data_IF_925505284168
#
_entry.id   IF_925505284168
#
_cell.length_a   1.000
_cell.length_b   1.000
_cell.length_c   1.000
_cell.angle_alpha   90.00
_cell.angle_beta   90.00
_cell.angle_gamma   90.00
#
_symmetry.space_group_name_H-M   'P 1'
#
loop_
_entity.id
_entity.type
_entity.pdbx_description
1 polymer ?
#
# COMPACT_ATOMS: atom_id res chain seq x y z
N UNK A 1 -12.90 25.64 13.57
CA UNK A 1 -11.77 25.75 12.12
C UNK A 1 -12.78 24.95 11.15
N UNK A 2 -13.35 26.30 10.16
CA UNK A 2 -14.43 25.52 8.88
C UNK A 2 -13.97 23.71 8.83
N UNK A 3 -14.56 22.99 8.44
CA UNK A 3 -14.31 21.70 8.08
C UNK A 3 -14.06 21.94 6.48
N UNK A 4 -12.91 21.86 5.87
CA UNK A 4 -12.22 22.17 4.39
C UNK A 4 -12.89 20.84 4.05
N UNK A 5 -14.10 20.15 4.09
CA UNK A 5 -14.06 18.82 2.64
C UNK A 5 -13.36 19.20 1.43
N UNK A 6 -12.42 18.68 1.07
CA UNK A 6 -12.28 19.05 -0.56
C UNK A 6 -13.14 17.75 -1.11
N UNK A 7 -14.01 18.93 -1.84
CA UNK A 7 -14.90 18.38 -2.39
C UNK A 7 -14.57 17.59 -4.24
N UNK A 8 -15.30 16.71 -4.57
CA UNK A 8 -15.12 16.47 -6.01
C UNK A 8 -15.50 17.28 -7.50
N UNK A 9 -16.15 18.29 -7.01
CA UNK A 9 -15.65 19.43 -7.54
C UNK A 9 -14.05 20.17 -7.62
N UNK A 10 -13.50 20.41 -6.29
CA UNK A 10 -12.18 21.02 -6.18
C UNK A 10 -11.87 19.68 -6.78
N UNK A 11 -11.05 18.53 -6.46
CA UNK A 11 -10.77 17.53 -7.23
C UNK A 11 -10.48 17.58 -8.31
N UNK A 12 -11.82 17.38 -9.00
CA UNK A 12 -11.87 17.51 -10.84
C UNK A 12 -11.11 18.25 -10.91
N UNK A 13 -11.52 19.93 -10.72
CA UNK A 13 -10.59 20.92 -11.31
C UNK A 13 -9.26 21.05 -11.02
N UNK A 14 -8.87 20.60 -9.81
CA UNK A 14 -7.20 20.22 -9.45
C UNK A 14 -6.62 19.39 -10.13
N UNK A 15 -7.58 18.22 -10.42
CA UNK A 15 -6.44 16.97 -11.18
C UNK A 15 -5.92 17.83 -12.77
N UNK A 16 -7.29 18.39 -13.19
CA UNK A 16 -6.75 18.89 -14.83
C UNK A 16 -5.70 20.45 -15.15
N UNK A 17 -5.59 20.86 -13.43
CA UNK A 17 -4.56 21.30 -13.41
C UNK A 17 -3.38 21.09 -13.19
N UNK A 18 -3.08 19.78 -12.24
CA UNK A 18 -2.36 19.19 -12.11
C UNK A 18 -1.13 18.38 -13.49
N UNK A 19 -2.22 18.23 -14.16
CA UNK A 19 -2.28 17.91 -15.47
C UNK A 19 -1.10 18.80 -16.17
N UNK A 20 -1.95 20.08 -16.38
CA UNK A 20 -0.73 21.03 -17.17
C UNK A 20 0.40 21.34 -15.94
N UNK A 21 0.58 21.23 -14.79
CA UNK A 21 1.54 22.03 -13.96
C UNK A 21 2.75 20.36 -14.06
N UNK A 22 3.17 19.63 -15.07
CA UNK A 22 4.12 19.15 -15.26
C UNK A 22 5.57 19.85 -15.74
N UNK A 23 5.88 20.93 -15.06
CA UNK A 23 6.99 21.00 -15.21
C UNK A 23 8.71 21.41 -14.84
N UNK A 24 8.85 20.54 -13.89
CA UNK A 24 10.21 19.70 -13.20
C UNK A 24 10.28 18.21 -13.69
N UNK A 25 11.77 18.11 -14.15
CA UNK A 25 12.26 17.25 -13.92
C UNK A 25 11.40 15.39 -14.15
N UNK A 26 11.25 15.35 -15.48
CA UNK A 26 10.39 14.04 -16.12
C UNK A 26 11.40 12.59 -15.47
N UNK A 27 12.29 12.75 -14.74
CA UNK A 27 13.18 11.87 -14.79
C UNK A 27 13.43 10.98 -13.13
N UNK A 28 13.14 12.10 -11.99
CA UNK A 28 13.51 11.79 -10.56
C UNK A 28 12.26 10.92 -9.91
N UNK A 29 12.81 9.56 -9.60
CA UNK A 29 11.49 8.73 -9.22
C UNK A 29 11.50 9.07 -7.88
N UNK A 30 12.65 9.56 -7.38
CA UNK A 30 12.63 9.67 -5.75
C UNK A 30 12.74 11.14 -5.19
N UNK A 31 12.70 11.74 -4.21
CA UNK A 31 13.51 12.68 -3.42
C UNK A 31 14.77 12.36 -2.51
N UNK A 32 14.68 11.65 -2.61
CA UNK A 32 16.08 10.86 -1.35
C UNK A 32 17.59 11.21 -2.17
N UNK A 33 17.92 11.77 -0.97
CA UNK A 33 19.81 12.47 -1.67
C UNK A 33 19.97 13.93 -2.56
N UNK A 34 18.62 14.21 -2.94
CA UNK A 34 18.77 16.03 -3.62
C UNK A 34 18.62 16.66 -2.48
N UNK A 35 19.64 17.90 -3.17
CA UNK A 35 19.91 18.82 -2.54
C UNK A 35 18.91 20.07 -2.53
N UNK A 36 18.30 19.97 -3.53
CA UNK A 36 16.90 20.92 -2.95
C UNK A 36 15.66 20.02 -3.20
N UNK A 37 14.87 20.33 -2.41
CA UNK A 37 13.68 19.23 -2.79
C UNK A 37 12.62 20.26 -3.74
N UNK A 38 12.19 19.08 -4.63
CA UNK A 38 11.28 20.57 -5.96
C UNK A 38 9.98 20.74 -4.80
N UNK A 39 9.29 21.95 -5.40
CA UNK A 39 7.77 22.21 -4.26
C UNK A 39 6.90 21.45 -4.68
N UNK A 40 6.95 20.82 -6.01
CA UNK A 40 5.82 19.44 -6.46
C UNK A 40 5.96 18.44 -5.18
N UNK A 41 7.23 18.42 -4.27
CA UNK A 41 7.47 18.00 -3.50
C UNK A 41 6.62 17.96 -2.02
N UNK A 42 7.44 18.92 -1.67
CA UNK A 42 7.02 19.31 -0.39
C UNK A 42 5.44 19.92 -0.41
N UNK A 43 4.99 20.56 -1.18
CA UNK A 43 3.37 20.42 -1.47
C UNK A 43 2.52 19.00 -1.53
N UNK A 44 2.99 17.44 -1.41
CA UNK A 44 2.55 16.41 -1.16
C UNK A 44 1.79 16.65 -0.12
N UNK A 45 1.06 15.98 0.90
CA UNK A 45 0.17 15.42 1.66
C UNK A 45 1.01 15.18 3.04
N UNK A 46 0.77 15.39 4.04
CA UNK A 46 1.43 15.29 5.05
C UNK A 46 3.43 15.17 5.08
N UNK A 47 3.41 16.11 4.17
CA UNK A 47 5.35 16.40 4.16
C UNK A 47 5.53 16.40 5.11
N UNK A 48 7.04 15.90 5.19
CA UNK A 48 8.04 15.48 6.20
C UNK A 48 9.40 15.95 5.47
N UNK A 49 10.34 16.73 5.78
CA UNK A 49 11.60 16.83 5.07
C UNK A 49 12.90 15.75 5.67
N UNK A 50 12.04 14.72 6.97
CA UNK A 50 12.86 13.52 6.95
C UNK A 50 12.62 12.33 6.40
N UNK A 51 11.15 12.32 6.06
CA UNK A 51 10.41 11.64 4.86
C UNK A 51 11.04 11.00 3.38
N UNK A 52 11.19 10.49 3.00
CA UNK A 52 11.92 10.11 1.59
C UNK A 52 10.28 9.80 0.31
N UNK A 53 10.51 10.66 -0.38
CA UNK A 53 8.78 10.81 -1.07
C UNK A 53 9.34 9.87 -2.49
N UNK A 54 8.30 9.06 -3.05
CA UNK A 54 8.74 8.59 -4.36
C UNK A 54 7.43 8.85 -5.27
N UNK A 55 7.58 9.21 -6.87
CA UNK A 55 6.52 9.29 -7.25
C UNK A 55 5.86 7.90 -7.62
N UNK A 56 4.50 7.89 -7.85
CA UNK A 56 3.84 6.55 -7.90
C UNK A 56 3.19 6.57 -9.23
N UNK A 57 4.92 5.67 -10.02
CA UNK A 57 4.93 6.03 -11.64
C UNK A 57 4.04 6.77 -12.22
N UNK A 58 3.32 6.82 -13.31
CA UNK A 58 2.29 8.04 -14.39
C UNK A 58 1.78 8.44 -13.46
N UNK A 59 1.10 8.30 -12.00
CA UNK A 59 0.40 9.02 -11.06
C UNK A 59 0.77 10.32 -11.19
N UNK A 60 1.66 10.62 -10.84
CA UNK A 60 2.33 11.95 -10.66
C UNK A 60 2.25 12.27 -9.15
N UNK A 61 1.58 11.12 -8.64
CA UNK A 61 1.38 11.17 -7.13
C UNK A 61 2.82 10.92 -5.92
N UNK A 62 3.05 11.59 -5.43
CA UNK A 62 4.30 11.86 -4.54
C UNK A 62 3.95 11.10 -3.29
N UNK A 63 4.07 9.80 -2.95
CA UNK A 63 3.97 9.37 -2.34
C UNK A 63 5.11 8.82 -0.91
N UNK A 64 4.67 8.84 0.24
CA UNK A 64 6.45 8.54 0.78
C UNK A 64 6.48 7.37 0.82
N UNK A 65 7.92 6.70 1.04
CA UNK A 65 8.67 5.77 0.55
C UNK A 65 8.10 4.27 1.85
N UNK A 66 7.16 4.75 2.50
CA UNK A 66 6.75 3.36 3.50
C UNK A 66 4.83 4.04 3.28
N UNK A 67 4.59 3.31 2.59
CA UNK A 67 2.74 3.14 2.43
C UNK A 67 2.00 2.30 4.02
N UNK A 68 1.19 2.86 4.87
CA UNK A 68 0.50 2.04 5.63
C UNK A 68 -0.40 1.19 5.10
N UNK A 69 0.00 -0.23 5.35
CA UNK A 69 -1.18 -1.49 5.36
C UNK A 69 -2.33 -1.19 6.00
N UNK A 70 -3.10 -1.61 5.95
CA UNK A 70 -4.87 -1.33 6.15
C UNK A 70 -4.38 -2.62 7.15
N UNK A 71 -4.28 -3.88 7.15
CA UNK A 71 -4.26 -4.87 7.78
C UNK A 71 -3.63 -4.57 9.23
N UNK A 72 -4.25 -4.83 10.22
CA UNK A 72 -3.94 -4.76 11.89
C UNK A 72 -3.37 -6.47 12.93
N UNK A 73 -2.97 -7.26 12.14
CA UNK A 73 -2.21 -8.51 12.27
C UNK A 73 -2.17 -8.32 13.85
N UNK A 74 -2.47 -8.64 15.01
CA UNK A 74 -1.91 -9.09 16.19
C UNK A 74 -1.96 -7.54 17.37
N UNK A 75 -2.95 -7.05 16.21
CA UNK A 75 -3.28 -5.52 17.30
C UNK A 75 -3.59 -5.91 18.58
N UNK A 76 -4.46 -7.53 18.81
CA UNK A 76 -4.63 -7.97 20.28
C UNK A 76 -4.02 -7.94 21.23
N UNK A 77 -2.61 -8.13 20.71
CA UNK A 77 -1.85 -7.89 21.41
C UNK A 77 -0.86 -6.40 22.15
N UNK A 78 -1.77 -5.34 21.22
CA UNK A 78 -1.18 -4.39 21.23
C UNK A 78 -1.84 -3.52 22.29
N UNK A 79 -3.23 -3.44 22.17
CA UNK A 79 -4.57 -3.08 23.16
C UNK A 79 -4.68 -4.14 24.03
N UNK A 80 -4.42 -5.11 24.14
CA UNK A 80 -4.67 -5.99 25.59
C UNK A 80 -5.92 -6.85 25.31
N UNK A 81 -6.31 -7.06 24.24
CA UNK A 81 -7.76 -8.01 23.94
C UNK A 81 -7.53 -9.20 24.32
N UNK A 82 -8.60 -9.89 24.76
CA UNK A 82 -8.49 -11.62 25.49
C UNK A 82 -8.45 -12.34 24.11
N UNK A 83 -9.19 -11.68 23.05
CA UNK A 83 -9.67 -12.86 22.04
C UNK A 83 -8.84 -11.88 20.46
N UNK A 84 -8.46 -13.07 19.77
CA UNK A 84 -7.73 -12.55 18.57
C UNK A 84 -8.39 -11.33 17.40
N UNK A 85 -8.13 -10.39 17.03
CA UNK A 85 -8.73 -9.75 16.11
C UNK A 85 -8.56 -9.66 15.17
N UNK A 86 -9.53 -10.36 14.03
CA UNK A 86 -9.39 -10.62 12.72
C UNK A 86 -9.01 -9.47 11.85
N UNK A 87 -7.68 -9.56 11.19
CA UNK A 87 -7.33 -8.43 10.18
C UNK A 87 -7.69 -8.02 9.36
N UNK A 88 -8.76 -8.78 8.49
CA UNK A 88 -10.14 -8.32 7.53
C UNK A 88 -11.36 -7.57 8.30
N UNK A 89 -11.63 -8.56 9.25
CA UNK A 89 -13.42 -8.12 10.10
C UNK A 89 -12.81 -7.11 11.17
N UNK A 90 -12.15 -6.38 11.88
CA UNK A 90 -11.96 -5.99 12.89
C UNK A 90 -12.51 -7.15 14.32
N UNK A 91 -12.81 -5.81 15.30
CA UNK A 91 -13.25 -6.79 16.81
C UNK A 91 -15.07 -6.62 16.16
N UNK A 92 -15.21 -7.72 16.86
CA UNK A 92 -17.21 -7.33 16.73
C UNK A 92 -17.61 -7.46 18.18
N UNK A 93 -16.54 -7.10 19.46
CA UNK A 93 -16.87 -6.78 20.59
C UNK A 93 -16.66 -5.62 20.80
N UNK A 94 -17.96 -4.80 20.76
CA UNK A 94 -18.16 -3.36 21.48
C UNK A 94 -17.27 -3.04 22.85
N UNK A 95 -16.60 -3.67 23.39
CA UNK A 95 -16.02 -3.69 24.25
C UNK A 95 -14.39 -3.25 24.25
N UNK A 96 -13.98 -3.71 23.01
CA UNK A 96 -12.88 -3.48 22.22
C UNK A 96 -12.41 -2.51 21.15
N UNK A 97 -13.78 -2.56 20.41
CA UNK A 97 -14.37 -1.24 19.40
C UNK A 97 -13.68 -0.28 19.85
N UNK A 98 -13.85 0.46 20.91
CA UNK A 98 -12.88 1.55 21.35
C UNK A 98 -11.37 1.63 21.21
N UNK A 99 -11.05 1.01 22.42
CA UNK A 99 -9.18 0.52 21.97
C UNK A 99 -8.76 0.49 20.85
N UNK A 100 -9.69 -0.36 19.83
CA UNK A 100 -9.19 -0.66 18.43
C UNK A 100 -8.99 0.65 18.06
N UNK A 101 -10.56 1.59 17.80
CA UNK A 101 -10.74 3.22 17.32
C UNK A 101 -9.56 3.82 17.46
N UNK A 102 -9.08 3.86 19.00
CA UNK A 102 -7.92 4.70 19.45
C UNK A 102 -6.67 4.70 18.90
N UNK A 103 -6.17 2.90 19.27
CA UNK A 103 -5.10 2.48 18.60
C UNK A 103 -4.78 2.86 16.85
N UNK A 104 -6.10 2.86 16.13
CA UNK A 104 -5.62 3.31 14.96
C UNK A 104 -5.63 4.52 14.55
N UNK A 105 -6.69 5.27 15.35
CA UNK A 105 -6.33 6.95 15.44
C UNK A 105 -4.86 7.68 15.72
N UNK A 106 -4.09 6.85 16.55
CA UNK A 106 -3.07 7.19 16.98
C UNK A 106 -1.99 6.69 16.12
N UNK A 107 -1.84 5.21 15.52
CA UNK A 107 -0.70 4.87 14.37
C UNK A 107 -1.41 6.13 13.17
N UNK A 108 -2.52 6.27 12.83
CA UNK A 108 -2.51 7.21 11.59
C UNK A 108 -1.85 8.89 11.91
N UNK A 109 -2.18 9.29 12.91
CA UNK A 109 -1.83 10.43 13.31
C UNK A 109 -0.03 10.17 13.62
N UNK A 110 0.26 9.28 14.07
CA UNK A 110 1.78 9.36 14.08
C UNK A 110 2.38 9.08 12.32
N UNK A 111 2.02 8.70 11.73
CA UNK A 111 1.75 8.24 10.05
C UNK A 111 2.06 9.93 9.82
N UNK A 112 1.02 10.85 9.49
CA UNK A 112 1.08 11.84 9.31
C UNK A 112 1.74 12.95 9.91
N UNK A 113 2.72 12.61 11.07
CA UNK A 113 3.53 13.42 12.03
C UNK A 113 5.06 13.01 11.50
N UNK A 114 5.58 11.91 10.87
CA UNK A 114 6.48 10.86 10.19
C UNK A 114 6.57 11.44 8.84
N UNK A 115 5.68 11.92 8.04
CA UNK A 115 5.53 11.60 6.81
C UNK A 115 5.11 10.75 6.35
N UNK A 116 4.09 9.64 6.86
CA UNK A 116 4.25 8.64 5.99
C UNK A 116 2.36 8.98 5.45
N UNK A 117 2.34 9.41 4.42
CA UNK A 117 1.23 10.09 3.24
C UNK A 117 0.40 8.96 2.66
N UNK A 118 0.41 7.88 2.76
CA UNK A 118 -0.37 7.14 1.99
C UNK A 118 -0.88 5.66 2.43
N UNK A 119 -2.11 5.28 2.82
CA UNK A 119 -2.69 4.00 2.97
C UNK A 119 -3.31 2.91 1.74
N UNK A 120 -3.13 1.90 1.76
CA UNK A 120 -3.40 1.14 1.20
C UNK A 120 -4.27 0.08 1.99
N UNK A 121 -5.39 -0.59 1.53
CA UNK A 121 -6.35 -0.83 2.38
C UNK A 121 -7.23 -1.53 1.61
N UNK A 122 -7.44 -2.89 1.97
CA UNK A 122 -8.34 -3.75 1.24
C UNK A 122 -9.06 -5.15 1.82
N UNK A 123 -9.36 -5.14 3.14
CA UNK A 123 -9.79 -5.69 4.61
C UNK A 123 -11.57 -5.25 3.97
N UNK A 124 -11.92 -6.45 4.65
CA UNK A 124 -14.09 -5.79 4.61
C UNK A 124 -14.24 -5.06 6.04
N UNK A 125 -13.44 -4.83 6.88
CA UNK A 125 -13.68 -3.36 7.76
C UNK A 125 -12.63 -2.65 7.42
N UNK A 126 -11.72 -2.48 6.91
CA UNK A 126 -10.48 -1.36 6.47
C UNK A 126 -10.58 -0.45 6.15
N UNK A 127 -11.36 -0.10 5.06
CA UNK A 127 -12.16 1.01 4.21
C UNK A 127 -13.02 1.81 5.53
N UNK A 128 -13.79 1.57 6.12
CA UNK A 128 -14.80 2.09 6.89
C UNK A 128 -14.03 2.50 8.53
N UNK A 129 -12.88 1.26 8.77
CA UNK A 129 -12.00 2.03 9.84
C UNK A 129 -10.87 2.90 9.47
N UNK A 130 -10.55 2.84 8.76
CA UNK A 130 -9.53 3.99 8.26
C UNK A 130 -10.49 5.65 7.88
N UNK A 131 -10.95 5.05 6.67
CA UNK A 131 -12.15 6.54 6.38
C UNK A 131 -12.77 7.15 7.82
N UNK A 132 -13.08 6.44 8.77
CA UNK A 132 -13.68 6.81 10.33
C UNK A 132 -12.39 7.38 11.25
N UNK A 133 -11.41 7.26 11.12
CA UNK A 133 -10.45 7.87 11.95
C UNK A 133 -9.79 8.82 11.12
N UNK A 134 -9.66 9.18 9.67
CA UNK A 134 -9.50 10.26 8.86
C UNK A 134 -10.51 11.45 8.94
N UNK A 135 -11.87 11.24 9.42
CA UNK A 135 -12.66 12.02 9.61
C UNK A 135 -12.55 13.13 9.81
N UNK A 136 -12.55 14.51 8.80
CA UNK A 136 -12.52 15.74 9.12
C UNK A 136 -10.51 15.99 8.72
N UNK A 137 -10.05 15.39 7.99
CA UNK A 137 -8.65 15.04 7.55
C UNK A 137 -8.14 14.16 6.80
N UNK A 138 -9.08 14.05 6.09
CA UNK A 138 -9.21 13.07 4.47
C UNK A 138 -7.67 13.45 3.54
N UNK A 139 -7.83 14.91 3.68
CA UNK A 139 -6.83 15.67 2.90
C UNK A 139 -5.46 15.55 3.07
N UNK A 140 -4.92 14.31 4.11
CA UNK A 140 -3.83 14.89 4.86
C UNK A 140 -3.27 13.13 4.25
N UNK A 141 -3.81 12.49 3.95
CA UNK A 141 -3.58 11.00 3.18
C UNK A 141 -3.74 10.65 1.85
N UNK A 142 -2.87 9.90 1.15
CA UNK A 142 -3.44 9.51 -0.54
C UNK A 142 -4.13 7.88 -0.08
N UNK A 143 -5.43 7.85 -0.26
CA UNK A 143 -5.84 6.37 -0.43
C UNK A 143 -5.99 5.54 -1.57
N UNK A 144 -5.30 4.42 -1.05
CA UNK A 144 -5.66 3.14 -2.41
C UNK A 144 -6.53 2.60 -1.94
N UNK A 145 -7.76 2.71 -2.72
CA UNK A 145 -9.22 1.73 -2.13
C UNK A 145 -9.22 0.55 -2.53
N UNK A 146 -9.87 -0.16 -1.59
CA UNK A 146 -10.15 -2.03 -2.49
C UNK A 146 -11.28 -1.95 -1.56
N UNK A 147 -12.18 -3.08 -1.86
CA UNK A 147 -12.97 -3.90 -0.90
C UNK A 147 -13.26 -5.48 -1.38
N UNK A 148 -12.45 -6.41 -1.14
CA UNK A 148 -12.11 -8.01 -1.58
C UNK A 148 -14.14 -8.18 -2.23
N UNK A 149 -14.89 -8.15 -1.21
CA UNK A 149 -16.40 -8.49 -0.86
C UNK A 149 -17.03 -8.18 -2.27
N UNK A 150 -17.11 -6.66 -2.34
CA UNK A 150 -17.61 -5.69 -3.49
C UNK A 150 -16.50 -6.17 -5.00
N UNK A 151 -15.67 -7.09 -5.13
CA UNK A 151 -14.66 -6.53 -6.28
C UNK A 151 -14.53 -7.75 -7.45
N UNK A 152 -13.75 -8.29 -7.68
CA UNK A 152 -13.57 -9.22 -8.89
C UNK A 152 -13.40 -10.57 -8.29
N UNK A 153 -13.06 -11.07 -6.55
CA UNK A 153 -12.92 -12.29 -6.20
C UNK A 153 -14.31 -13.10 -6.30
N UNK A 154 -15.35 -11.91 -6.46
CA UNK A 154 -16.65 -12.71 -6.00
C UNK A 154 -16.69 -12.58 -7.80
N UNK A 155 -17.43 -13.79 -8.07
CA UNK A 155 -17.81 -13.58 -9.59
C UNK A 155 -19.14 -13.09 -10.13
N UNK A 156 -20.24 -12.84 -9.19
CA UNK A 156 -21.18 -12.25 -9.60
C UNK A 156 -21.43 -10.47 -10.19
N UNK A 157 -19.90 -10.05 -9.74
CA UNK A 157 -19.29 -8.56 -9.36
C UNK A 157 -18.73 -8.21 -10.32
N UNK A 158 -18.05 -9.33 -11.92
CA UNK A 158 -17.40 -9.45 -12.41
C UNK A 158 -17.95 -8.41 -13.82
N UNK A 159 -18.47 -7.61 -13.70
CA UNK A 159 -18.90 -6.19 -14.50
C UNK A 159 -19.02 -5.28 -14.52
N UNK A 160 -18.89 -4.28 -15.38
CA UNK A 160 -18.49 -2.79 -15.24
C UNK A 160 -19.21 -2.24 -14.60
N UNK A 161 -20.79 -2.41 -14.86
CA UNK A 161 -21.70 -1.59 -14.20
C UNK A 161 -21.50 -1.76 -12.92
N UNK A 162 -21.29 -3.23 -12.49
CA UNK A 162 -21.78 -3.49 -10.97
C UNK A 162 -20.85 -3.30 -10.45
N UNK A 163 -19.30 -2.93 -10.61
CA UNK A 163 -17.91 -3.28 -10.14
C UNK A 163 -18.16 -1.37 -9.43
N UNK A 164 -18.42 -0.63 -10.38
CA UNK A 164 -18.62 1.08 -10.40
C UNK A 164 -19.84 0.93 -9.65
N UNK A 165 -21.24 0.38 -9.05
CA UNK A 165 -22.08 0.58 -8.33
C UNK A 165 -21.49 0.55 -6.84
N UNK A 166 -20.82 -0.82 -7.03
CA UNK A 166 -20.65 -1.75 -5.13
C UNK A 166 -19.35 -0.68 -4.92
N UNK A 167 -18.84 -0.11 -5.80
CA UNK A 167 -17.29 0.99 -5.12
C UNK A 167 -18.27 2.62 -5.10
N UNK A 168 -19.12 2.56 -6.03
CA UNK A 168 -20.06 4.25 -5.31
C UNK A 168 -20.45 4.02 -4.02
N UNK A 169 -21.20 2.77 -3.93
CA UNK A 169 -22.03 2.15 -2.26
C UNK A 169 -20.83 2.23 -1.10
N UNK A 170 -19.75 1.50 -1.71
CA UNK A 170 -18.25 1.72 -0.54
C UNK A 170 -17.82 2.66 0.23
N UNK A 171 -17.84 3.80 -1.28
CA UNK A 171 -17.44 5.13 -0.60
C UNK A 171 -18.76 5.93 0.18
N UNK A 172 -20.13 6.03 -0.26
CA UNK A 172 -20.49 6.47 0.43
C UNK A 172 -21.24 5.97 1.96
N UNK A 173 -20.67 4.45 2.19
CA UNK A 173 -20.23 3.71 3.17
C UNK A 173 -19.10 4.40 4.25
N UNK A 174 -17.97 4.89 3.38
CA UNK A 174 -16.89 6.01 4.22
C UNK A 174 -17.15 7.45 4.00
N UNK A 175 -18.52 7.61 3.67
CA UNK A 175 -18.01 8.99 3.89
C UNK A 175 -17.23 9.65 2.81
N UNK A 176 -16.53 8.89 1.63
CA UNK A 176 -15.96 9.76 0.60
C UNK A 176 -16.83 10.07 -0.75
N UNK A 177 -16.31 11.40 -1.14
CA UNK A 177 -17.02 11.62 -2.61
C UNK A 177 -15.67 11.17 -3.51
N UNK A 178 -14.49 11.13 -3.39
CA UNK A 178 -13.24 10.76 -4.17
C UNK A 178 -12.22 9.38 -3.45
N UNK A 179 -11.49 8.86 -4.13
CA UNK A 179 -10.40 8.04 -3.89
C UNK A 179 -9.17 8.51 -4.37
N UNK A 180 -8.14 8.21 -4.28
CA UNK A 180 -6.86 8.67 -4.75
C UNK A 180 -6.60 7.67 -6.21
N UNK A 181 -6.62 6.54 -5.43
CA UNK A 181 -6.78 5.28 -6.75
C UNK A 181 -7.52 4.36 -6.19
N UNK A 182 -8.22 4.01 -7.34
CA UNK A 182 -9.19 2.80 -7.06
C UNK A 182 -8.30 1.59 -7.78
N UNK A 183 -8.02 1.05 -6.79
CA UNK A 183 -7.04 -0.15 -7.16
C UNK A 183 -7.84 -1.76 -6.76
N UNK A 184 -8.36 -2.22 -7.87
CA UNK A 184 -9.25 -3.71 -7.88
C UNK A 184 -8.38 -4.34 -7.38
N UNK A 185 -8.92 -5.83 -6.49
CA UNK A 185 -8.48 -6.53 -5.65
C UNK A 185 -8.64 -7.60 -6.82
N UNK A 186 -7.69 -8.50 -7.48
CA UNK A 186 -8.17 -9.45 -8.66
C UNK A 186 -8.09 -10.96 -7.33
N UNK A 187 -8.40 -12.02 -8.00
CA UNK A 187 -8.22 -12.76 -8.04
C UNK A 187 -6.54 -13.21 -7.36
N UNK A 188 -5.89 -14.23 -6.58
CA UNK A 188 -4.84 -14.57 -6.01
C UNK A 188 -3.98 -14.97 -7.68
N UNK A 189 -4.88 -15.95 -8.56
CA UNK A 189 -3.78 -16.32 -9.17
C UNK A 189 -5.18 -15.49 -10.51
N UNK A 190 -4.35 -14.27 -10.80
CA UNK A 190 -5.40 -13.54 -11.73
C UNK A 190 -5.30 -14.34 -13.70
N UNK A 191 -4.33 -14.87 -13.57
CA UNK A 191 -4.75 -15.68 -14.56
C UNK A 191 -5.90 -16.69 -14.96
N UNK A 192 -7.01 -16.77 -13.77
CA UNK A 192 -8.15 -17.12 -13.85
C UNK A 192 -9.26 -16.22 -13.92
N UNK A 193 -8.87 -15.40 -14.45
CA UNK A 193 -9.84 -14.42 -14.99
C UNK A 193 -9.94 -14.57 -16.34
N UNK A 194 -11.24 -14.61 -17.08
CA UNK A 194 -11.63 -14.92 -18.24
C UNK A 194 -11.38 -13.47 -18.77
N UNK A 195 -11.36 -13.42 -20.36
CA UNK A 195 -10.69 -12.18 -21.11
C UNK A 195 -12.46 -11.18 -20.64
N UNK A 196 -13.40 -11.69 -20.22
CA UNK A 196 -14.78 -10.76 -20.17
C UNK A 196 -14.32 -10.16 -18.63
N UNK A 197 -13.94 -10.90 -17.65
CA UNK A 197 -13.52 -10.64 -16.27
C UNK A 197 -12.59 -9.24 -16.62
N UNK A 198 -11.92 -9.48 -17.13
CA UNK A 198 -10.83 -8.53 -17.49
C UNK A 198 -10.75 -7.51 -17.97
N UNK A 199 -11.73 -7.54 -19.71
CA UNK A 199 -12.53 -6.19 -20.01
C UNK A 199 -13.06 -5.49 -19.21
N UNK A 200 -13.99 -6.51 -18.05
CA UNK A 200 -15.13 -6.03 -17.41
C UNK A 200 -14.10 -4.74 -16.17
N UNK A 201 -13.80 -5.39 -15.92
CA UNK A 201 -12.27 -5.09 -14.64
C UNK A 201 -12.15 -3.29 -15.66
N UNK A 202 -11.37 -3.13 -16.51
CA UNK A 202 -10.59 -2.43 -17.43
C UNK A 202 -12.01 -1.22 -17.80
N UNK A 203 -12.72 -1.80 -18.12
CA UNK A 203 -14.42 -0.76 -18.33
C UNK A 203 -14.73 -0.24 -17.15
N UNK A 204 -14.55 -0.69 -16.25
CA UNK A 204 -15.10 -0.03 -14.81
C UNK A 204 -14.16 1.02 -14.28
N UNK A 205 -12.52 0.92 -14.17
CA UNK A 205 -12.04 1.41 -14.02
C UNK A 205 -11.62 2.77 -14.28
N UNK A 206 -12.18 2.56 -16.12
CA UNK A 206 -12.17 3.88 -16.84
C UNK A 206 -13.26 4.68 -16.90
N UNK A 207 -14.26 4.06 -16.40
CA UNK A 207 -15.92 4.69 -16.08
C UNK A 207 -15.50 5.24 -14.69
N UNK A 208 -14.76 4.90 -13.35
CA UNK A 208 -14.68 5.27 -12.64
C UNK A 208 -13.87 6.88 -12.69
N UNK A 209 -12.71 6.41 -13.25
CA UNK A 209 -11.61 7.44 -13.56
C UNK A 209 -12.41 8.84 -14.04
N UNK A 210 -13.17 8.48 -15.45
CA UNK A 210 -13.94 9.57 -16.18
C UNK A 210 -14.86 10.19 -15.26
N UNK A 211 -15.70 9.14 -14.79
CA UNK A 211 -16.71 9.98 -13.36
C UNK A 211 -16.11 10.55 -12.43
N UNK A 212 -14.70 10.46 -12.04
CA UNK A 212 -13.80 11.36 -11.04
C UNK A 212 -14.33 10.93 -9.79
N UNK A 213 -14.39 9.46 -9.48
CA UNK A 213 -14.48 8.74 -8.56
C UNK A 213 -13.51 8.53 -7.80
N UNK A 214 -12.84 8.17 -8.79
CA UNK A 214 -10.71 8.53 -8.29
C UNK A 214 -10.04 9.05 -9.37
N UNK A 215 -8.77 9.65 -8.80
CA UNK A 215 -7.73 9.95 -10.00
C UNK A 215 -7.04 8.92 -10.39
N UNK A 216 -6.85 8.11 -10.12
CA UNK A 216 -5.65 6.98 -10.58
C UNK A 216 -6.54 5.44 -10.65
N UNK A 217 -6.07 4.96 -11.40
CA UNK A 217 -6.37 3.56 -11.40
C UNK A 217 -5.62 2.37 -11.33
N UNK A 218 -5.69 1.23 -10.90
CA UNK A 218 -4.81 -0.04 -10.51
C UNK A 218 -5.56 -0.94 -10.27
N UNK A 219 -4.77 -2.30 -9.81
CA UNK A 219 -4.89 -3.48 -9.52
C UNK A 219 -4.25 -4.00 -8.41
N UNK A 220 -4.51 -5.07 -7.82
CA UNK A 220 -3.54 -6.15 -7.11
C UNK A 220 -3.84 -7.14 -7.50
N UNK A 221 -2.59 -8.50 -7.53
CA UNK A 221 -3.05 -10.02 -7.83
C UNK A 221 -1.58 -10.22 -7.17
N UNK A 222 -1.72 -11.81 -6.90
CA UNK A 222 -0.28 -12.55 -6.67
C UNK A 222 -0.14 -13.20 -8.14
N UNK A 223 -0.54 -12.90 -8.97
CA UNK A 223 0.32 -13.32 -10.23
C UNK A 223 0.70 -12.31 -11.58
N UNK A 224 1.96 -12.72 -11.11
CA UNK A 224 3.26 -11.78 -11.85
C UNK A 224 2.89 -11.65 -12.77
N UNK A 225 2.85 -12.96 -14.16
CA UNK A 225 2.65 -13.19 -15.38
C UNK A 225 1.44 -12.28 -16.19
N UNK A 226 0.45 -12.63 -15.18
CA UNK A 226 -0.94 -12.04 -15.55
C UNK A 226 -0.69 -10.49 -15.17
N UNK A 227 -0.13 -9.79 -14.30
CA UNK A 227 0.36 -8.11 -13.57
C UNK A 227 0.63 -7.97 -14.98
N UNK A 228 1.73 -8.24 -15.77
CA UNK A 228 2.86 -7.61 -16.60
C UNK A 228 2.05 -7.55 -17.96
N UNK A 229 0.85 -8.95 -17.97
CA UNK A 229 0.28 -8.59 -19.44
C UNK A 229 -0.40 -7.64 -19.43
N UNK A 230 -1.15 -7.78 -17.98
CA UNK A 230 -2.13 -6.29 -17.69
C UNK A 230 -1.68 -4.69 -17.90
N UNK A 231 0.03 -4.72 -17.51
CA UNK A 231 0.39 -3.28 -17.78
C UNK A 231 1.10 -3.35 -19.22
N UNK A 232 1.02 -4.22 -19.98
CA UNK A 232 1.72 -4.00 -21.28
C UNK A 232 0.56 -4.12 -22.38
N UNK A 233 -0.70 -4.48 -21.53
CA UNK A 233 -1.97 -4.24 -22.79
C UNK A 233 -2.60 -3.34 -22.38
N UNK A 234 -3.11 -2.68 -21.19
CA UNK A 234 -3.70 -1.77 -20.87
C UNK A 234 -3.45 -0.73 -20.27
N UNK A 235 -1.81 -0.29 -20.75
CA UNK A 235 -1.04 1.03 -19.80
C UNK A 235 -1.53 1.89 -19.46
N UNK A 236 -2.95 2.22 -20.05
CA UNK A 236 -3.52 3.77 -19.77
C UNK A 236 -4.72 3.56 -18.20
N UNK A 237 -5.07 2.11 -18.16
CA UNK A 237 -6.15 2.31 -17.06
C UNK A 237 -4.90 1.30 -15.81
N UNK A 238 -3.83 0.89 -16.03
CA UNK A 238 -2.94 0.26 -14.91
C UNK A 238 -1.86 1.28 -14.72
N UNK A 239 -2.17 2.19 -14.09
CA UNK A 239 -1.35 3.13 -13.54
C UNK A 239 -0.18 2.85 -12.12
N UNK A 240 -1.20 2.11 -11.65
CA UNK A 240 -0.17 1.24 -10.23
C UNK A 240 -0.42 -0.35 -10.23
N UNK A 241 -0.16 -1.02 -9.46
CA UNK A 241 0.13 -2.25 -8.97
C UNK A 241 0.41 -2.46 -7.74
N UNK A 242 -0.12 -3.79 -7.51
CA UNK A 242 -0.28 -4.22 -5.85
C UNK A 242 0.02 -5.39 -5.94
N UNK A 243 1.58 -5.61 -5.55
CA UNK A 243 2.42 -7.25 -5.31
C UNK A 243 3.08 -7.70 -4.31
N UNK A 244 3.43 -8.63 -4.18
CA UNK A 244 4.36 -8.80 -2.93
C UNK A 244 5.51 -9.02 -3.87
N UNK A 245 6.27 -8.16 -3.04
CA UNK A 245 7.85 -8.41 -2.56
C UNK A 245 8.53 -8.37 -0.88
N UNK A 246 9.34 -9.36 -1.18
CA UNK A 246 9.97 -9.54 0.47
C UNK A 246 11.30 -9.32 0.70
N UNK A 247 11.29 -9.60 1.45
CA UNK A 247 13.21 -10.25 1.77
C UNK A 247 13.57 -10.11 1.11
N UNK A 248 13.15 -11.61 0.44
CA UNK A 248 13.80 -12.34 -0.34
C UNK A 248 13.98 -12.18 -1.70
N UNK A 249 12.56 -11.60 -1.91
CA UNK A 249 12.72 -11.49 -3.25
C UNK A 249 13.72 -10.83 -4.51
N UNK A 250 13.34 -10.86 -5.46
CA UNK A 250 15.17 -11.01 -6.48
C UNK A 250 14.61 -10.57 -7.49
N UNK A 251 14.64 -9.33 -8.64
CA UNK A 251 14.70 -9.37 -9.90
C UNK A 251 15.09 -10.14 -10.53
N UNK A 252 14.61 -10.89 -11.65
CA UNK A 252 14.57 -11.54 -12.99
C UNK A 252 16.15 -10.70 -13.47
N UNK A 253 17.12 -11.44 -14.23
CA UNK A 253 18.04 -10.90 -14.68
C UNK A 253 17.13 -10.66 -16.45
N UNK A 254 16.57 -11.31 -16.66
CA UNK A 254 16.06 -11.23 -18.05
C UNK A 254 13.85 -11.17 -18.10
N UNK A 255 13.34 -10.69 -19.01
CA UNK A 255 11.81 -10.56 -18.75
C UNK A 255 11.10 -10.87 -17.69
N UNK A 256 11.62 -9.73 -16.46
CA UNK A 256 11.33 -9.22 -15.26
C UNK A 256 9.78 -8.58 -15.78
N UNK A 257 8.94 -8.71 -14.30
CA UNK A 257 7.93 -7.76 -14.54
C UNK A 257 8.38 -6.08 -13.98
N UNK A 258 9.75 -5.90 -13.38
CA UNK A 258 9.48 -4.72 -13.36
C UNK A 258 10.11 -4.12 -14.95
N UNK A 259 10.66 -4.67 -15.71
CA UNK A 259 11.13 -3.90 -17.27
C UNK A 259 9.65 -3.61 -17.95
N UNK A 260 8.60 -4.11 -17.80
CA UNK A 260 7.27 -3.59 -18.17
C UNK A 260 6.72 -2.43 -17.56
N UNK A 261 7.07 -2.40 -16.16
CA UNK A 261 6.44 -0.89 -14.97
C UNK A 261 7.37 -0.27 -15.33
N UNK A 262 8.80 -0.40 -15.95
CA UNK A 262 9.37 0.77 -16.19
C UNK A 262 9.09 1.65 -17.63
N UNK A 263 9.19 0.64 -18.61
CA UNK A 263 8.60 1.33 -19.65
C UNK A 263 7.54 1.72 -19.48
N UNK A 264 6.62 1.11 -18.76
CA UNK A 264 4.98 1.87 -18.66
C UNK A 264 4.75 3.18 -17.89
N UNK A 265 6.08 3.05 -16.82
CA UNK A 265 6.02 3.90 -15.75
C UNK A 265 4.90 3.56 -14.72
N UNK A 266 4.71 2.50 -14.38
CA UNK A 266 4.21 2.11 -13.80
C UNK A 266 4.34 2.06 -11.83
N UNK A 267 3.90 2.54 -11.48
CA UNK A 267 3.59 2.95 -9.82
C UNK A 267 3.44 1.25 -9.15
N UNK A 268 4.39 0.66 -8.36
CA UNK A 268 4.50 -0.22 -7.20
C UNK A 268 4.25 0.13 -5.70
N UNK A 269 3.34 -1.04 -5.12
CA UNK A 269 3.14 -1.02 -4.13
C UNK A 269 3.44 -2.68 -3.35
N UNK A 270 4.21 -2.69 -2.64
CA UNK A 270 4.88 -4.39 -2.36
C UNK A 270 4.45 -4.42 -0.95
N UNK A 271 3.62 -5.65 -1.38
CA UNK A 271 2.86 -5.96 -0.09
C UNK A 271 3.42 -7.18 0.29
N UNK A 272 3.16 -7.39 1.75
CA UNK A 272 3.87 -8.63 2.46
C UNK A 272 5.19 -8.59 2.88
N UNK A 273 5.94 -7.55 3.26
CA UNK A 273 7.51 -6.93 3.14
C UNK A 273 7.96 -7.65 4.39
N UNK A 274 7.02 -8.45 5.48
CA UNK A 274 7.01 -9.12 6.58
C UNK A 274 7.21 -10.80 6.41
N UNK A 275 6.21 -11.22 5.30
CA UNK A 275 5.85 -12.03 4.81
C UNK A 275 5.29 -12.96 5.88
N UNK A 276 3.50 -12.25 6.55
CA UNK A 276 2.82 -12.78 7.13
C UNK A 276 3.74 -12.81 9.06
N UNK A 277 4.90 -12.26 9.03
CA UNK A 277 4.86 -11.81 10.35
C UNK A 277 5.95 -13.04 10.00
N UNK A 278 6.45 -13.85 9.40
CA UNK A 278 7.33 -14.91 9.29
C UNK A 278 8.78 -14.66 9.69
N UNK A 279 9.54 -13.50 9.49
CA UNK A 279 10.99 -13.16 9.58
C UNK A 279 10.76 -12.48 11.06
N UNK A 280 9.91 -12.36 12.13
CA UNK A 280 10.11 -12.31 13.47
C UNK A 280 9.50 -13.32 14.18
N UNK A 281 10.30 -13.17 15.51
CA UNK A 281 9.96 -13.99 16.68
C UNK A 281 8.89 -14.14 17.68
N UNK A 282 9.12 -12.62 17.48
CA UNK A 282 7.98 -12.05 18.55
C UNK A 282 6.31 -11.99 17.95
N UNK A 283 5.40 -11.61 18.72
CA UNK A 283 4.35 -11.53 18.24
C UNK A 283 3.72 -10.05 18.51
N UNK A 284 4.21 -9.37 18.66
CA UNK A 284 4.75 -8.28 18.47
C UNK A 284 3.46 -7.12 19.86
N UNK A 285 3.88 -7.84 20.78
CA UNK A 285 3.53 -7.40 21.94
C UNK A 285 4.92 -6.20 22.36
N UNK A 286 4.77 -4.97 22.70
CA UNK A 286 5.39 -3.94 22.66
C UNK A 286 6.76 -4.47 23.96
N UNK A 287 5.80 -5.19 24.86
CA UNK A 287 7.00 -5.72 26.07
C UNK A 287 7.95 -7.06 25.83
N UNK A 288 7.83 -7.65 24.30
CA UNK A 288 8.21 -8.89 23.89
C UNK A 288 9.80 -8.89 24.34
N UNK A 289 10.27 -10.13 24.87
CA UNK A 289 11.78 -10.25 25.11
C UNK A 289 12.48 -10.15 23.66
N UNK A 290 11.63 -10.50 22.12
CA UNK A 290 11.99 -10.37 20.66
C UNK A 290 11.95 -8.49 20.23
N UNK A 291 11.50 -7.91 20.73
CA UNK A 291 11.09 -6.47 20.38
C UNK A 291 12.01 -6.04 20.05
N UNK A 292 13.08 -5.50 20.41
CA UNK A 292 14.44 -4.89 19.92
C UNK A 292 14.93 -6.00 18.62
N UNK A 293 14.95 -6.84 18.56
CA UNK A 293 15.44 -7.61 17.50
C UNK A 293 14.20 -7.43 16.71
N UNK A 294 13.24 -7.86 16.73
CA UNK A 294 12.24 -7.92 15.75
C UNK A 294 12.19 -6.43 14.86
N UNK A 295 12.13 -5.58 15.68
CA UNK A 295 12.55 -3.87 15.20
C UNK A 295 13.09 -3.63 14.66
N UNK A 296 15.04 -3.82 15.11
CA UNK A 296 15.72 -4.11 13.81
C UNK A 296 15.41 -4.57 12.51
N UNK A 297 15.19 -5.86 12.29
CA UNK A 297 14.81 -6.81 11.10
C UNK A 297 14.07 -6.48 10.25
N UNK A 298 12.66 -5.72 10.97
CA UNK A 298 11.75 -4.81 10.43
C UNK A 298 12.42 -3.85 9.68
N UNK A 299 12.85 -3.03 10.39
CA UNK A 299 13.75 -1.40 9.51
C UNK A 299 14.59 -2.31 8.56
N UNK A 300 15.66 -3.53 8.85
CA UNK A 300 17.01 -3.74 7.55
C UNK A 300 15.40 -4.29 6.50
N UNK A 301 14.93 -5.09 6.95
CA UNK A 301 14.16 -5.43 5.50
C UNK A 301 14.00 -4.54 4.64
N UNK A 302 12.88 -3.43 5.34
CA UNK A 302 12.52 -1.99 4.36
C UNK A 302 13.68 -1.48 3.70
N UNK A 303 14.74 -1.18 4.31
CA UNK A 303 15.96 -0.69 3.60
C UNK A 303 16.40 -1.76 3.34
N UNK A 304 16.50 -2.59 2.89
CA UNK A 304 16.48 -4.08 1.66
C UNK A 304 15.54 -3.48 0.04
N UNK A 305 14.30 -3.78 0.95
CA UNK A 305 13.55 -3.60 -0.49
C UNK A 305 12.78 -2.46 -0.70
N UNK A 306 13.42 -0.76 -0.27
CA UNK A 306 14.07 0.12 -0.96
C UNK A 306 14.84 0.55 -1.80
N UNK A 307 15.93 -0.51 -1.72
CA UNK A 307 16.78 -0.44 -2.59
C UNK A 307 16.68 -0.57 -3.91
N UNK A 308 15.58 -2.20 -4.14
CA UNK A 308 14.83 -1.64 -5.38
C UNK A 308 14.00 -0.67 -5.97
N UNK A 309 14.27 -0.09 -6.72
CA UNK A 309 13.84 1.51 -7.19
C UNK A 309 12.62 0.80 -7.75
N UNK A 310 12.08 0.00 -8.46
CA UNK A 310 10.95 -0.36 -9.35
C UNK A 310 9.35 -0.56 -7.66
N UNK A 311 10.74 -0.77 -6.85
CA UNK A 311 9.29 -0.86 -5.20
C UNK A 311 8.93 0.95 -5.20
N UNK A 312 8.27 1.70 -5.19
CA UNK A 312 7.53 2.59 -5.18
C UNK A 312 7.45 2.70 -3.30
N UNK A 313 6.84 1.97 -3.18
CA UNK A 313 6.55 1.36 -1.42
C UNK A 313 6.28 0.24 -1.09
N UNK A 314 7.25 -0.53 0.02
CA UNK A 314 6.38 -1.84 0.81
C UNK A 314 5.30 -0.93 1.44
N UNK A 315 4.21 -2.06 1.84
CA UNK A 315 3.08 -2.00 2.46
C UNK A 315 3.07 -2.86 3.84
N UNK A 316 4.25 -2.16 5.03
CA UNK A 316 3.83 -2.95 6.16
C UNK A 316 2.78 -2.85 6.65
N UNK A 317 1.84 -3.93 7.63
CA UNK A 317 0.85 -3.84 8.98
C UNK A 317 1.53 -2.97 9.96
N UNK A 318 1.15 -1.78 10.67
CA UNK A 318 1.51 -1.37 11.61
C UNK A 318 0.61 -1.18 12.56
N UNK A 319 1.00 -1.47 13.83
CA UNK A 319 0.10 -1.63 15.27
C UNK A 319 0.06 -0.96 16.35
N UNK A 320 1.28 0.18 16.29
CA UNK A 320 1.78 0.69 17.09
C UNK A 320 2.68 1.78 16.60
N UNK A 321 2.42 3.29 17.21
CA UNK A 321 3.44 4.56 17.00
C UNK A 321 4.77 4.06 16.92
N UNK A 322 5.15 3.13 18.08
CA UNK A 322 6.78 2.66 18.06
C UNK A 322 7.27 1.92 16.95
N UNK A 323 6.14 1.23 16.12
CA UNK A 323 6.50 0.28 14.69
C UNK A 323 6.55 1.51 13.50
N UNK A 324 5.46 2.65 13.84
CA UNK A 324 5.20 3.96 12.76
C UNK A 324 6.97 4.59 12.82
N UNK A 325 7.76 4.87 13.88
CA UNK A 325 8.84 5.08 14.36
C UNK A 325 9.84 4.45 13.69
N UNK A 326 9.82 3.47 13.71
CA UNK A 326 10.97 2.51 13.54
C UNK A 326 10.87 2.26 11.85
N UNK A 327 9.86 2.33 11.18
CA UNK A 327 9.66 2.44 9.57
C UNK A 327 10.26 3.90 9.36
N UNK A 328 10.21 5.03 9.99
CA UNK A 328 10.50 5.96 9.91
C UNK A 328 12.56 6.36 9.70
N UNK A 329 12.62 5.43 10.78
CA UNK A 329 13.92 5.43 11.34
C UNK A 329 14.82 4.91 10.46
N UNK A 330 13.86 3.76 9.46
CA UNK A 330 14.41 3.20 8.61
C UNK A 330 14.97 3.87 7.11
N UNK A 331 14.14 4.87 6.97
CA UNK A 331 14.72 6.14 5.99
C UNK A 331 15.54 7.22 6.53
N UNK A 332 15.96 7.31 7.11
CA UNK A 332 16.81 7.92 7.85
C UNK A 332 18.29 7.06 8.04
N UNK A 333 18.61 5.82 8.20
CA UNK A 333 19.42 5.09 8.48
C UNK A 333 20.15 5.18 6.52
N UNK A 334 21.43 4.64 6.66
CA UNK A 334 21.94 4.81 5.33
C UNK A 334 21.48 3.45 4.28
N UNK A 335 20.97 4.08 2.99
CA UNK A 335 20.23 3.22 2.22
C UNK A 335 20.94 1.50 1.54
N UNK A 336 22.24 1.57 1.34
CA UNK A 336 23.34 0.66 1.72
C UNK A 336 23.10 -0.01 2.69
N UNK A 337 23.44 -0.97 3.10
CA UNK A 337 22.99 -2.27 4.17
C UNK A 337 24.96 -2.62 3.82
N UNK A 338 25.34 -2.66 5.36
CA UNK A 338 26.71 -3.23 5.84
C UNK A 338 26.62 -4.67 5.53
N UNK A 339 27.95 -5.26 5.13
CA UNK A 339 27.88 -7.02 5.12
C UNK A 339 27.26 -7.68 5.89
N UNK A 340 27.67 -7.11 6.94
CA UNK A 340 26.91 -7.80 8.53
C UNK A 340 25.01 -7.58 8.37
N UNK A 341 24.26 -6.73 7.70
CA UNK A 341 23.08 -6.44 7.91
C UNK A 341 22.41 -7.20 6.49
N UNK A 342 23.18 -7.43 5.02
CA UNK A 342 23.52 -8.18 4.64
C UNK A 342 23.09 -9.54 4.43
N UNK A 343 24.20 -10.26 5.13
CA UNK A 343 24.56 -11.61 5.78
C UNK A 343 23.52 -12.00 6.98
N UNK A 344 22.69 -10.72 7.65
CA UNK A 344 21.78 -11.10 8.65
C UNK A 344 20.26 -11.41 8.19
N UNK A 345 20.02 -10.31 6.95
CA UNK A 345 18.69 -10.89 5.95
C UNK A 345 18.88 -11.84 5.00
N UNK A 346 19.86 -12.24 4.85
CA UNK A 346 20.52 -13.65 3.87
C UNK A 346 19.92 -14.61 4.92
N UNK A 347 20.18 -15.19 6.31
CA UNK A 347 19.73 -15.63 7.19
C UNK A 347 17.99 -16.00 7.46
N UNK A 348 17.52 -14.45 7.52
CA UNK A 348 15.91 -14.29 7.61
C UNK A 348 15.84 -14.64 6.64
N UNK A 349 15.48 -14.33 6.03
CA UNK A 349 15.04 -14.98 4.03
C UNK A 349 14.96 -16.48 4.08
N UNK A 350 16.30 -17.13 4.15
CA UNK A 350 16.11 -18.54 4.71
C UNK A 350 15.24 -18.75 5.54
N UNK A 351 15.34 -18.05 6.96
CA UNK A 351 14.26 -18.67 8.34
C UNK A 351 13.00 -18.83 7.68
N UNK A 352 12.71 -17.34 7.27
CA UNK A 352 11.30 -16.88 6.76
C UNK A 352 10.40 -17.77 5.90
N UNK A 353 11.09 -18.26 4.65
CA UNK A 353 11.12 -19.48 4.30
C UNK A 353 10.31 -21.00 4.70
N UNK A 354 10.97 -21.00 5.90
CA UNK A 354 11.00 -22.34 6.56
C UNK A 354 9.76 -22.06 7.83
N UNK A 355 9.31 -20.43 7.86
CA UNK A 355 8.21 -20.68 8.77
C UNK A 355 6.94 -20.05 8.24
N UNK A 356 7.40 -20.37 6.77
CA UNK A 356 5.76 -19.91 6.05
C UNK A 356 4.76 -20.49 6.63
N UNK A 357 3.02 -19.83 7.16
CA UNK A 357 2.06 -20.69 7.12
C UNK A 357 1.94 -21.52 5.71
N UNK A 358 1.15 -22.79 5.95
CA UNK A 358 0.53 -23.15 5.03
C UNK A 358 0.33 -22.47 3.94
N UNK A 359 -1.42 -21.38 3.90
CA UNK A 359 -1.65 -21.17 3.36
C UNK A 359 -0.79 -19.78 2.65
N UNK A 360 0.51 -19.25 2.75
CA UNK A 360 1.36 -18.37 2.52
C UNK A 360 2.57 -18.94 1.68
N UNK A 361 2.52 -20.50 1.39
CA UNK A 361 3.77 -20.96 0.83
C UNK A 361 4.04 -20.66 -0.62
N UNK A 362 2.37 -19.83 -1.20
CA UNK A 362 2.56 -19.60 -2.75
C UNK A 362 3.69 -18.59 -2.54
N UNK A 363 4.27 -17.41 -1.70
CA UNK A 363 5.11 -16.69 -1.53
C UNK A 363 6.37 -16.97 -2.32
N UNK A 364 6.42 -18.11 -2.49
CA UNK A 364 7.76 -19.05 -2.58
C UNK A 364 7.82 -18.28 -4.14
N UNK A 365 6.83 -18.43 -4.86
CA UNK A 365 6.74 -18.17 -6.73
C UNK A 365 7.24 -16.73 -7.01
N UNK A 366 7.65 -16.14 -5.88
CA UNK A 366 7.73 -14.54 -5.66
C UNK A 366 9.26 -14.20 -4.84
N UNK A 367 10.25 -15.19 -5.06
CA UNK A 367 11.56 -15.16 -4.70
C UNK A 367 12.35 -14.40 -6.02
N UNK A 368 12.10 -14.74 -7.22
CA UNK A 368 12.00 -13.76 -8.37
C UNK A 368 10.80 -13.37 -9.29
N UNK A 369 11.05 -11.91 -9.33
CA UNK A 369 10.01 -11.00 -9.98
C UNK A 369 10.35 -10.20 -11.27
#
# INVERSE_FOLDING_TARGET
>A
MADRRVSRRAFVKSSVAAATAVSVGLGASSSFGMKEVPDEVKNTRSYNPNMEYRRLGKTGLWVSAICLGGHWKRIDKVIGAETVIDPYEGPSDARVMGAFLSNRREVVDRCMEVGINCIDFAGNAEPETYCKVLQGRRDKMYLCYSHPASELREEPNRNAARLVELFEAGMKRCGLEYVDVWRLMALERGGRHSQADVDAMIEALAIAKKKGLCAHTGCSTHDRAWAKMLIETYPNEIEMICIPYTVASKELPVDSLFDAMRKHDVGMLGIKPFASNSIFLGDGAPDSQHAERDDRIARETIRHILGNVAVTAPIPGLISTKQVDNMALAIKEPRELSEQEKAELDRVGRQMWARLPADYQWLRQWEYV
#
